data_IF_182128548430
#
_entry.id   IF_182128548430
#
_cell.length_a   1.000
_cell.length_b   1.000
_cell.length_c   1.000
_cell.angle_alpha   90.00
_cell.angle_beta   90.00
_cell.angle_gamma   90.00
#
_symmetry.space_group_name_H-M   'P 1'
#
loop_
_entity.id
_entity.type
_entity.pdbx_description
1 polymer ?
#
# COMPACT_ATOMS: atom_id res chain seq x y z
N UNK A 1 -7.32 -18.37 -0.50
CA UNK A 1 -5.79 -18.96 -0.58
C UNK A 1 -4.49 -18.30 -0.32
N UNK A 2 -3.30 -19.10 -0.04
CA UNK A 2 -2.46 -18.62 0.43
C UNK A 2 -1.90 -17.74 -0.98
N UNK A 3 -1.02 -16.67 -0.78
CA UNK A 3 -0.22 -16.01 -1.39
C UNK A 3 1.01 -16.76 -1.68
N UNK A 4 1.43 -17.45 -2.87
CA UNK A 4 3.25 -18.58 -2.43
C UNK A 4 3.48 -17.65 -3.20
N UNK A 5 4.19 -16.52 -2.99
CA UNK A 5 5.08 -15.86 -3.36
C UNK A 5 5.49 -15.36 -2.76
N UNK A 6 7.42 -14.78 -3.26
CA UNK A 6 7.81 -13.97 -2.54
C UNK A 6 8.03 -12.94 -2.12
N UNK A 7 6.92 -12.34 -2.70
CA UNK A 7 6.99 -10.67 -3.02
C UNK A 7 6.14 -10.21 -1.93
N UNK A 8 6.79 -9.38 -1.72
CA UNK A 8 6.51 -8.35 -0.69
C UNK A 8 6.24 -6.72 -0.62
N UNK A 9 5.70 -6.11 0.78
CA UNK A 9 5.36 -4.86 0.17
C UNK A 9 5.61 -4.30 1.43
N UNK A 10 7.11 -3.47 1.68
CA UNK A 10 7.60 -2.61 2.52
C UNK A 10 7.37 -1.66 2.78
N UNK A 11 6.84 -0.80 3.79
CA UNK A 11 6.53 0.70 4.17
C UNK A 11 7.75 1.47 5.31
N UNK A 12 7.97 2.71 4.28
CA UNK A 12 8.57 3.59 5.67
C UNK A 12 7.97 4.55 5.84
N UNK A 13 7.77 5.42 6.65
CA UNK A 13 7.35 6.61 6.63
C UNK A 13 8.45 8.06 7.40
N UNK A 14 8.31 8.92 6.53
CA UNK A 14 9.98 9.69 6.59
C UNK A 14 8.96 10.95 6.31
N UNK A 15 9.99 11.74 6.83
CA UNK A 15 9.31 13.48 6.16
C UNK A 15 7.78 13.83 6.07
N UNK A 16 6.50 12.86 6.74
CA UNK A 16 5.29 13.26 6.01
C UNK A 16 4.81 12.47 4.78
N UNK A 17 5.27 11.38 4.74
CA UNK A 17 5.34 10.60 3.54
C UNK A 17 5.39 8.99 3.74
N UNK A 18 4.62 8.64 3.40
CA UNK A 18 4.49 7.30 3.28
C UNK A 18 5.07 6.44 1.87
N UNK A 19 6.30 6.10 2.49
CA UNK A 19 7.31 5.20 1.05
C UNK A 19 6.89 3.93 0.93
N UNK A 20 6.34 3.13 -0.14
CA UNK A 20 5.97 1.93 -0.49
C UNK A 20 7.13 1.44 -0.54
N UNK A 21 7.89 0.45 -0.63
CA UNK A 21 8.84 -0.43 -2.04
C UNK A 21 8.07 -1.72 -2.11
N UNK A 22 8.62 -2.24 -2.95
CA UNK A 22 8.25 -3.48 -3.70
C UNK A 22 9.59 -4.04 -3.99
N UNK A 23 9.23 -5.70 -3.60
CA UNK A 23 10.38 -6.65 -3.93
C UNK A 23 10.34 -7.29 -5.67
N UNK A 24 8.89 -6.44 -6.63
CA UNK A 24 8.60 -7.47 -7.48
C UNK A 24 8.09 -6.22 -8.34
N UNK A 25 7.99 -6.67 -10.03
CA UNK A 25 7.46 -5.25 -10.52
C UNK A 25 6.01 -6.66 -11.83
N UNK A 26 5.22 -6.18 -12.06
CA UNK A 26 4.24 -6.13 -12.60
C UNK A 26 3.39 -5.41 -13.55
N UNK A 27 3.50 -5.50 -14.67
CA UNK A 27 2.66 -5.15 -16.16
C UNK A 27 1.11 -3.94 -15.23
N UNK A 28 0.52 -5.25 -14.65
CA UNK A 28 -0.67 -4.56 -14.28
C UNK A 28 -1.58 -4.40 -12.75
N UNK A 29 -0.30 -4.26 -12.05
CA UNK A 29 -0.41 -4.14 -10.69
C UNK A 29 -0.48 -2.32 -10.61
N UNK A 30 -1.64 -2.51 -9.24
CA UNK A 30 -2.16 -1.47 -8.79
C UNK A 30 -2.04 -1.50 -7.08
N UNK A 31 -1.76 -0.37 -6.62
CA UNK A 31 -1.42 -0.29 -5.84
C UNK A 31 -2.56 0.68 -5.01
N UNK A 32 -3.51 -0.08 -3.58
CA UNK A 32 -4.44 0.97 -3.20
C UNK A 32 -3.75 1.22 -1.65
N UNK A 33 -4.21 2.21 -1.52
CA UNK A 33 -3.53 2.21 0.34
C UNK A 33 -4.85 3.18 0.98
N UNK A 34 -5.24 1.95 2.09
CA UNK A 34 -6.25 2.75 2.62
C UNK A 34 -5.90 2.94 4.11
N UNK A 35 -6.55 4.29 4.24
CA UNK A 35 -6.34 4.97 5.21
C UNK A 35 -7.82 4.77 6.28
N UNK A 36 -7.38 4.20 7.97
CA UNK A 36 -8.54 3.77 8.73
C UNK A 36 -8.18 4.91 10.18
N UNK A 37 -9.64 5.08 10.85
CA UNK A 37 -9.42 5.77 11.81
C UNK A 37 -10.34 4.79 12.50
N UNK A 38 -10.02 3.98 13.87
CA UNK A 38 -10.67 3.23 14.59
C UNK A 38 -11.60 2.03 13.25
N UNK A 39 -12.27 1.73 13.55
CA UNK A 39 -13.56 1.18 12.18
C UNK A 39 -13.63 1.34 11.13
N UNK A 40 -13.11 3.08 11.10
CA UNK A 40 -13.89 3.63 9.76
C UNK A 40 -13.06 4.15 8.94
N UNK A 41 -12.80 3.28 7.40
CA UNK A 41 -12.66 3.76 6.30
C UNK A 41 -12.58 5.45 6.00
N UNK A 42 -11.23 6.27 6.12
CA UNK A 42 -10.82 7.51 5.90
C UNK A 42 -11.31 7.99 4.34
N UNK A 43 -10.51 7.01 3.97
CA UNK A 43 -9.84 7.55 2.40
C UNK A 43 -8.84 5.62 1.68
N UNK A 44 -9.41 6.50 0.58
CA UNK A 44 -8.39 4.91 -0.09
C UNK A 44 -7.27 6.38 -1.47
N UNK A 45 -6.45 5.53 -1.32
CA UNK A 45 -5.58 6.43 -2.82
C UNK A 45 -4.75 5.30 -3.44
N UNK A 46 -4.60 5.84 -4.91
CA UNK A 46 -3.75 4.72 -5.84
C UNK A 46 -2.36 5.36 -6.22
N UNK A 47 -1.60 5.37 -5.33
CA UNK A 47 -0.30 6.25 -6.05
C UNK A 47 0.25 5.38 -7.11
N UNK A 48 0.91 6.22 -7.88
CA UNK A 48 1.22 5.89 -9.32
C UNK A 48 3.10 4.78 -8.68
N UNK A 49 3.16 3.66 -9.42
CA UNK A 49 4.68 3.29 -8.68
C UNK A 49 5.67 3.22 -9.98
N UNK A 50 6.30 3.48 -9.30
CA UNK A 50 7.78 3.88 -10.35
C UNK A 50 9.09 3.10 -9.56
N UNK A 51 9.72 2.46 -10.51
CA UNK A 51 10.94 1.61 -10.06
C UNK A 51 10.94 1.00 -8.65
N UNK A 52 9.19 0.43 -8.63
CA UNK A 52 9.38 -0.75 -7.49
C UNK A 52 8.69 0.22 -6.00
N UNK A 53 8.35 1.69 -6.36
CA UNK A 53 8.50 2.49 -5.42
C UNK A 53 7.35 3.30 -5.38
N UNK A 54 6.39 3.67 -4.27
CA UNK A 54 5.63 5.02 -4.46
C UNK A 54 5.45 5.69 -3.23
N UNK A 55 4.99 6.73 -3.64
CA UNK A 55 4.87 7.79 -1.94
C UNK A 55 3.44 8.44 -2.28
N UNK A 56 3.24 8.17 -1.02
CA UNK A 56 2.27 8.84 -0.11
C UNK A 56 2.19 10.29 0.54
N UNK A 57 1.56 11.02 0.46
CA UNK A 57 1.72 12.54 1.41
C UNK A 57 0.92 12.29 2.31
N UNK A 58 1.56 12.20 3.60
CA UNK A 58 0.43 12.24 4.62
C UNK A 58 -0.01 13.84 5.08
N UNK A 59 0.41 14.97 4.35
CA UNK A 59 -0.54 16.18 4.87
C UNK A 59 -1.93 15.74 4.95
N UNK A 60 -2.28 16.55 5.88
CA UNK A 60 -4.01 16.50 6.03
C UNK A 60 -4.62 15.26 5.86
N UNK A 61 -3.75 14.22 6.63
CA UNK A 61 -4.86 13.23 6.48
C UNK A 61 -4.87 12.46 8.16
N UNK A 62 -6.40 11.91 8.05
CA UNK A 62 -6.14 11.54 9.47
C UNK A 62 -6.54 10.02 9.46
N UNK A 63 -5.98 9.15 10.47
CA UNK A 63 -5.53 7.83 10.00
C UNK A 63 -4.91 7.45 11.84
N UNK A 64 -5.28 5.86 12.44
CA UNK A 64 -4.78 5.37 12.81
C UNK A 64 -3.64 4.40 12.45
N UNK A 65 -4.25 3.66 11.07
CA UNK A 65 -3.55 2.68 10.62
C UNK A 65 -3.79 2.72 8.80
N UNK A 66 -2.37 2.17 8.39
CA UNK A 66 -2.72 2.58 7.22
C UNK A 66 -2.73 0.79 6.59
N UNK A 67 -3.48 0.38 5.32
CA UNK A 67 -3.34 -0.76 4.72
C UNK A 67 -2.68 -0.70 3.63
N UNK A 68 -2.19 -1.13 2.88
CA UNK A 68 -1.27 -0.94 1.45
C UNK A 68 -1.62 -2.51 0.71
N UNK A 69 -2.22 -1.90 -0.20
CA UNK A 69 -2.67 -3.40 -1.08
C UNK A 69 -1.55 -3.44 -2.59
N UNK A 70 -1.46 -4.52 -3.20
CA UNK A 70 -0.92 -4.45 -4.55
C UNK A 70 -1.29 -5.79 -5.16
N UNK A 71 -2.73 -5.23 -6.35
CA UNK A 71 -3.25 -6.43 -6.89
C UNK A 71 -3.25 -6.45 -8.16
N UNK A 72 -3.66 -7.54 -8.55
CA UNK A 72 -3.24 -7.45 -10.85
C UNK A 72 -4.92 -6.83 -11.00
N UNK A 73 -4.92 -7.06 -12.39
CA UNK A 73 -6.48 -6.64 -13.20
C UNK A 73 -7.23 -6.60 -12.36
N UNK A 74 -7.29 -7.96 -12.44
CA UNK A 74 -8.04 -9.01 -11.79
C UNK A 74 -8.71 -9.41 -10.29
N UNK A 75 -8.34 -7.93 -9.66
CA UNK A 75 -8.60 -8.29 -8.52
C UNK A 75 -7.64 -9.13 -7.19
N UNK A 76 -6.61 -9.28 -7.94
CA UNK A 76 -6.08 -10.49 -7.46
C UNK A 76 -4.54 -10.00 -6.24
N UNK A 77 -4.59 -10.17 -5.13
CA UNK A 77 -3.00 -9.81 -4.51
C UNK A 77 -2.08 -10.71 -5.23
N UNK A 78 -1.16 -9.65 -5.34
CA UNK A 78 0.38 -10.03 -5.95
C UNK A 78 1.25 -10.02 -4.64
N UNK A 79 0.62 -9.55 -3.61
CA UNK A 79 1.16 -10.22 -2.05
C UNK A 79 0.55 -9.76 -1.49
N UNK A 80 0.72 -10.29 0.19
CA UNK A 80 0.26 -9.91 1.89
C UNK A 80 -0.18 -8.75 1.77
N UNK A 81 -1.20 -8.11 2.47
CA UNK A 81 -1.29 -7.07 2.79
C UNK A 81 -0.34 -6.38 3.81
N UNK A 82 -0.20 -5.34 3.50
CA UNK A 82 0.88 -4.29 4.60
C UNK A 82 0.33 -3.62 5.57
N UNK A 83 0.05 -3.70 6.88
CA UNK A 83 -0.38 -3.04 7.54
C UNK A 83 0.05 -2.18 8.41
N UNK A 84 0.45 -0.47 8.63
CA UNK A 84 1.02 0.05 9.73
C UNK A 84 0.08 0.48 10.45
N UNK A 85 0.71 0.46 11.94
CA UNK A 85 -0.42 1.14 13.36
C UNK A 85 0.56 2.79 13.18
N UNK A 86 -0.15 3.42 13.44
CA UNK A 86 0.36 4.66 14.15
C UNK A 86 0.55 5.01 15.58
#
# INVERSE_FOLDING_TARGET
PTVLTNNKIECEIKDNKLIVSLNFEEDDEVMYVAFRKGNELKKIVTPDIHNMTAEVDLNDTVYDSIDVYVWNGNMKPYAEVKQIEK
#
